data_IF_703819956445
#
_entry.id   IF_703819956445
#
_cell.length_a   1.000
_cell.length_b   1.000
_cell.length_c   1.000
_cell.angle_alpha   90.00
_cell.angle_beta   90.00
_cell.angle_gamma   90.00
#
_symmetry.space_group_name_H-M   'P 1'
#
loop_
_entity.id
_entity.type
_entity.pdbx_description
1 polymer ?
#
# COMPACT_ATOMS: atom_id res chain seq x y z
N UNK A 1 22.22 4.87 -28.86
CA UNK A 1 21.02 5.63 -28.04
C UNK A 1 20.06 5.58 -27.10
N UNK A 2 21.07 5.91 -25.77
CA UNK A 2 20.60 4.97 -24.45
C UNK A 2 19.20 5.89 -23.97
N UNK A 3 18.39 6.08 -24.73
CA UNK A 3 16.97 6.42 -23.78
C UNK A 3 16.03 5.64 -22.80
N UNK A 4 17.01 4.05 -23.02
CA UNK A 4 16.02 3.25 -22.17
C UNK A 4 15.91 3.20 -21.01
N UNK A 5 17.49 3.36 -20.35
CA UNK A 5 17.81 3.31 -19.10
C UNK A 5 17.15 5.30 -17.99
N UNK A 6 16.73 5.64 -19.12
CA UNK A 6 16.36 7.11 -18.25
C UNK A 6 14.95 6.47 -17.41
N UNK A 7 13.80 5.92 -18.30
CA UNK A 7 12.51 5.45 -17.43
C UNK A 7 12.62 4.21 -16.83
N UNK A 8 13.41 3.49 -16.95
CA UNK A 8 13.52 2.20 -15.87
C UNK A 8 14.02 2.58 -14.56
N UNK A 9 15.13 3.74 -14.31
CA UNK A 9 15.83 4.32 -13.57
C UNK A 9 14.28 5.39 -12.72
N UNK A 10 13.75 5.82 -13.39
CA UNK A 10 12.90 6.82 -12.69
C UNK A 10 11.24 5.91 -11.69
N UNK A 11 11.33 4.76 -12.42
CA UNK A 11 10.21 4.20 -11.73
C UNK A 11 10.80 2.58 -10.98
N UNK A 12 12.62 3.12 -10.05
CA UNK A 12 12.74 3.03 -9.11
C UNK A 12 12.70 3.32 -7.74
N UNK A 13 12.26 2.72 -6.73
CA UNK A 13 11.63 3.59 -5.07
C UNK A 13 12.91 2.55 -4.32
N UNK A 14 13.03 3.18 -3.45
CA UNK A 14 13.96 2.64 -2.32
C UNK A 14 13.17 1.91 -1.70
N UNK A 15 13.11 0.65 -1.46
CA UNK A 15 12.44 -0.36 -0.90
C UNK A 15 12.61 0.14 0.73
N UNK A 16 13.05 0.67 1.42
CA UNK A 16 12.87 1.35 3.23
C UNK A 16 12.15 2.15 3.21
N UNK A 17 11.60 2.75 2.07
CA UNK A 17 10.53 3.30 2.07
C UNK A 17 9.21 2.99 1.99
N UNK A 18 8.46 2.00 1.21
CA UNK A 18 7.26 1.03 1.15
C UNK A 18 7.53 -0.01 2.52
N UNK A 19 8.49 -0.23 3.28
CA UNK A 19 8.86 -1.02 4.73
C UNK A 19 7.99 0.02 5.52
N UNK A 20 8.85 1.41 5.76
CA UNK A 20 7.95 2.68 6.76
C UNK A 20 6.64 2.76 6.52
N UNK A 21 5.87 3.08 5.32
CA UNK A 21 4.97 3.45 4.76
C UNK A 21 3.89 1.72 5.59
N UNK A 22 4.55 0.54 5.32
CA UNK A 22 4.12 -0.60 5.90
C UNK A 22 3.68 -0.46 7.42
N UNK A 23 4.82 -0.11 8.14
CA UNK A 23 4.69 -0.09 9.49
C UNK A 23 3.72 1.01 10.14
N UNK A 24 3.86 1.87 9.56
CA UNK A 24 2.47 3.10 9.84
C UNK A 24 1.05 2.84 9.33
N UNK A 25 1.02 1.76 8.26
CA UNK A 25 -0.25 0.86 8.05
C UNK A 25 -0.77 -0.13 8.83
N UNK A 26 0.34 -0.76 9.20
CA UNK A 26 0.05 -1.58 10.30
C UNK A 26 -0.79 -1.35 11.53
N UNK A 27 0.30 -0.17 12.19
CA UNK A 27 -0.31 0.51 13.30
C UNK A 27 -1.88 1.69 12.90
N UNK A 28 -2.06 2.29 11.71
CA UNK A 28 -3.75 2.28 11.57
C UNK A 28 -4.68 1.22 11.33
N UNK A 29 -4.08 0.05 10.62
CA UNK A 29 -4.97 -0.60 10.53
C UNK A 29 -5.16 -1.48 11.89
N UNK A 30 -4.16 -1.74 12.56
CA UNK A 30 -4.70 -2.23 14.44
C UNK A 30 -5.52 -1.30 15.00
N UNK A 31 -5.16 -0.35 15.07
CA UNK A 31 -5.65 1.22 15.78
C UNK A 31 -7.14 0.99 15.28
N UNK A 32 -7.33 1.14 13.58
CA UNK A 32 -8.79 0.97 13.20
C UNK A 32 -9.55 -0.36 14.50
N UNK A 33 -9.45 -1.81 14.31
CA UNK A 33 -9.96 -3.11 15.13
C UNK A 33 -10.03 -2.62 16.54
N UNK A 34 -8.82 -2.19 17.31
CA UNK A 34 -9.10 -1.54 18.43
C UNK A 34 -10.53 -1.04 18.93
N UNK A 35 -10.10 0.40 18.23
CA UNK A 35 -11.14 1.77 18.12
C UNK A 35 -12.87 0.65 17.48
N UNK A 36 -13.03 -0.30 16.71
CA UNK A 36 -13.93 -0.59 16.28
C UNK A 36 -14.87 -1.42 17.60
N UNK A 37 -13.76 -2.06 18.45
CA UNK A 37 -14.39 -2.70 19.98
C UNK A 37 -14.92 -1.71 20.64
N UNK A 38 -15.29 -0.20 20.58
CA UNK A 38 -15.38 0.77 21.05
C UNK A 38 -16.46 1.67 20.50
N UNK A 39 -16.45 1.57 19.15
CA UNK A 39 -17.43 2.77 18.00
C UNK A 39 -16.98 2.10 16.62
N UNK A 40 -17.77 1.45 15.87
CA UNK A 40 -17.94 1.00 14.48
C UNK A 40 -17.63 2.39 13.75
N UNK A 41 -18.63 3.26 13.56
CA UNK A 41 -18.39 4.36 12.97
C UNK A 41 -17.09 5.34 13.03
N UNK A 42 -16.04 5.05 13.98
CA UNK A 42 -14.94 5.64 14.45
C UNK A 42 -14.25 5.01 13.63
N UNK A 43 -14.26 3.72 13.92
CA UNK A 43 -13.43 2.46 13.48
C UNK A 43 -13.05 3.09 11.27
N UNK A 44 -14.69 2.66 10.94
CA UNK A 44 -15.13 2.82 9.72
C UNK A 44 -14.30 4.37 9.08
N UNK A 45 -14.64 5.59 9.64
CA UNK A 45 -13.78 6.82 9.61
C UNK A 45 -12.29 6.73 9.78
N UNK A 46 -11.50 5.49 10.09
CA UNK A 46 -10.23 5.85 9.96
C UNK A 46 -9.86 4.81 9.18
N UNK A 47 -10.71 3.79 8.68
CA UNK A 47 -10.40 2.81 7.77
C UNK A 47 -10.56 3.78 6.06
N UNK A 48 -11.73 4.71 6.18
CA UNK A 48 -12.03 5.58 5.27
C UNK A 48 -10.89 6.70 5.00
N UNK A 49 -10.21 7.28 6.17
CA UNK A 49 -8.60 7.97 5.41
C UNK A 49 -7.75 7.31 4.84
N UNK A 50 -7.26 5.94 5.50
CA UNK A 50 -6.94 5.29 4.93
C UNK A 50 -6.84 4.39 3.56
N UNK A 51 -7.98 4.20 3.10
CA UNK A 51 -8.18 3.89 1.61
C UNK A 51 -8.02 5.49 0.99
N UNK A 52 -8.12 6.85 1.49
CA UNK A 52 -7.89 7.44 0.58
C UNK A 52 -6.46 7.81 0.59
N UNK A 53 -5.59 7.38 1.08
CA UNK A 53 -4.01 7.29 1.58
C UNK A 53 -3.42 5.92 0.26
N UNK A 54 -3.92 5.02 0.53
CA UNK A 54 -3.87 4.06 -0.20
C UNK A 54 -4.44 4.14 -2.49
N UNK A 55 -5.54 4.89 -2.06
CA UNK A 55 -6.01 5.63 -3.53
C UNK A 55 -4.87 6.99 -4.19
N UNK A 56 -3.92 7.38 -3.09
CA UNK A 56 -3.25 8.34 -3.68
C UNK A 56 -2.19 7.60 -4.39
N UNK A 57 -1.56 6.48 -3.31
CA UNK A 57 -0.83 5.21 -4.06
C UNK A 57 -1.04 4.58 -5.01
N UNK A 58 -2.08 4.32 -5.18
CA UNK A 58 -2.48 3.61 -6.47
C UNK A 58 -2.73 4.24 -8.18
N UNK A 59 -3.07 5.29 -7.91
CA UNK A 59 -3.48 6.41 -8.78
C UNK A 59 -2.26 7.12 -8.66
N UNK A 60 -1.52 7.64 -7.99
CA UNK A 60 -0.17 8.73 -8.21
C UNK A 60 1.17 8.39 -8.35
N UNK A 61 1.50 6.68 -7.10
CA UNK A 61 2.50 6.19 -7.68
C UNK A 61 3.24 6.40 -6.25
N UNK A 62 4.12 5.48 -5.87
CA UNK A 62 4.90 5.75 -4.06
C UNK A 62 5.61 7.13 -3.98
N UNK A 63 5.43 8.05 -4.88
CA UNK A 63 6.06 9.05 -4.32
C UNK A 63 5.47 10.37 -4.38
N UNK A 64 4.11 10.05 -5.05
CA UNK A 64 3.06 11.07 -4.28
C UNK A 64 2.45 10.06 -3.03
N UNK A 65 2.25 9.34 -2.57
CA UNK A 65 2.46 8.62 -1.74
C UNK A 65 2.55 9.22 -0.40
N UNK A 66 1.47 9.73 1.05
CA UNK A 66 1.72 10.79 1.97
C UNK A 66 2.87 9.83 2.47
N UNK A 67 2.70 8.75 3.03
CA UNK A 67 3.87 8.26 4.23
C UNK A 67 5.10 7.70 3.29
N UNK A 68 5.22 7.87 2.08
CA UNK A 68 6.32 7.93 1.37
C UNK A 68 7.35 9.28 0.87
N UNK A 69 6.24 10.53 0.98
CA UNK A 69 6.78 11.53 1.11
C UNK A 69 7.61 11.87 2.78
N UNK A 70 6.80 11.81 4.02
CA UNK A 70 7.19 11.77 5.22
C UNK A 70 8.68 10.64 4.91
N UNK A 71 8.63 9.41 4.79
CA UNK A 71 10.01 8.78 4.72
C UNK A 71 11.13 9.15 3.69
N UNK A 72 10.76 10.27 2.40
CA UNK A 72 11.61 10.75 1.64
C UNK A 72 12.30 12.08 2.33
N UNK A 73 11.36 13.06 3.02
CA UNK A 73 11.53 14.01 3.53
C UNK A 73 12.63 13.88 5.35
N UNK A 74 12.05 13.31 5.77
CA UNK A 74 12.34 13.09 7.42
C UNK A 74 13.27 11.88 7.78
N UNK A 75 13.07 10.55 7.23
CA UNK A 75 14.02 9.78 7.27
C UNK A 75 15.42 9.27 6.16
N UNK A 76 15.04 9.14 5.38
CA UNK A 76 15.48 8.86 4.26
C UNK A 76 17.12 9.91 4.13
N UNK A 77 17.23 11.47 4.51
CA UNK A 77 18.24 11.92 5.01
C UNK A 77 19.31 11.25 5.91
N UNK A 78 18.70 10.41 6.94
CA UNK A 78 19.15 10.13 8.03
C UNK A 78 19.86 8.74 8.21
N UNK A 79 19.42 8.16 6.72
CA UNK A 79 19.80 7.04 6.57
C UNK A 79 21.08 6.82 5.88
N UNK A 80 22.02 5.56 5.39
CA UNK A 80 23.19 5.32 4.42
C UNK A 80 22.48 5.02 3.39
N UNK A 81 23.61 4.94 1.68
CA UNK A 81 23.23 5.06 0.58
C UNK A 81 22.21 4.02 0.29
N UNK A 82 20.89 3.93 -0.36
CA UNK A 82 20.33 3.40 -1.24
C UNK A 82 20.97 2.08 -1.78
N UNK A 83 20.56 0.67 -1.01
CA UNK A 83 21.49 -0.34 -1.56
C UNK A 83 20.42 -1.17 -2.24
N UNK A 84 19.42 -0.75 -2.27
CA UNK A 84 17.97 -1.46 -2.73
C UNK A 84 17.32 -0.82 -3.19
N UNK A 85 16.40 -1.24 -4.49
CA UNK A 85 15.41 -0.48 -5.46
C UNK A 85 14.25 -1.20 -6.02
N UNK A 86 12.85 -0.84 -5.83
CA UNK A 86 11.74 -1.88 -5.92
C UNK A 86 11.15 -0.99 -7.64
N UNK A 87 10.80 -1.61 -8.32
CA UNK A 87 9.68 -0.81 -9.63
C UNK A 87 8.35 -0.48 -8.81
N UNK A 88 8.23 0.45 -9.50
CA UNK A 88 6.96 1.00 -9.15
C UNK A 88 5.69 0.35 -9.42
N UNK A 89 5.36 -0.33 -10.12
CA UNK A 89 3.92 -0.75 -10.79
C UNK A 89 3.46 -1.83 -9.83
N UNK A 90 4.19 -3.02 -9.76
CA UNK A 90 3.95 -3.86 -8.66
C UNK A 90 3.40 -3.42 -7.23
N UNK A 91 4.34 -1.72 -6.98
CA UNK A 91 3.87 -1.12 -5.92
C UNK A 91 2.53 -0.41 -6.14
N UNK A 92 2.17 0.10 -7.17
CA UNK A 92 0.81 0.68 -7.03
C UNK A 92 -0.27 -0.35 -7.47
N UNK A 93 -0.41 -1.74 -7.77
CA UNK A 93 -0.77 -2.57 -7.71
C UNK A 93 -1.65 -2.74 -6.15
N UNK A 94 -0.12 -3.33 -5.34
CA UNK A 94 -0.52 -3.30 -3.86
C UNK A 94 -1.19 -2.06 -3.19
N UNK A 95 -0.80 -0.85 -3.69
CA UNK A 95 -1.81 -0.16 -2.83
C UNK A 95 -3.51 0.38 -3.57
N UNK A 96 -3.39 -0.44 -4.47
CA UNK A 96 -4.83 -0.71 -4.73
C UNK A 96 -5.50 -1.71 -3.62
N UNK A 97 -4.56 -2.92 -4.22
CA UNK A 97 -5.79 -4.23 -3.39
C UNK A 97 -5.62 -3.75 -2.15
N UNK A 98 -4.55 -2.64 -1.47
CA UNK A 98 -4.51 -2.19 0.09
C UNK A 98 -6.06 -1.52 -0.01
N UNK A 99 -6.18 -0.32 -1.19
CA UNK A 99 -7.65 0.40 -1.02
C UNK A 99 -9.22 -0.46 -0.94
N UNK A 100 -8.54 -1.69 -2.07
CA UNK A 100 -10.06 -2.83 -1.78
C UNK A 100 -11.04 -3.13 -0.85
N UNK A 101 -9.47 -3.66 0.51
CA UNK A 101 -9.52 -4.09 1.22
C UNK A 101 -10.33 -3.14 2.50
N UNK A 102 -9.17 -1.54 2.68
CA UNK A 102 -9.43 -0.56 3.49
C UNK A 102 -11.13 -0.62 3.04
N UNK A 103 -11.44 -0.13 1.35
CA UNK A 103 -12.57 0.33 1.46
C UNK A 103 -14.07 -0.62 1.52
N UNK A 104 -13.62 -1.83 1.61
CA UNK A 104 -14.78 -2.74 2.49
C UNK A 104 -15.03 -2.92 3.69
N UNK A 105 -13.88 -2.90 4.39
CA UNK A 105 -13.65 -2.43 5.91
C UNK A 105 -14.55 -0.97 5.71
N UNK A 106 -14.43 -0.11 5.94
CA UNK A 106 -14.66 1.31 6.02
C UNK A 106 -16.74 1.29 5.87
N UNK A 107 -17.00 0.52 4.37
CA UNK A 107 -18.27 0.36 3.78
C UNK A 107 -18.91 -0.64 5.18
N UNK A 108 -18.25 -1.82 5.36
CA UNK A 108 -18.68 -2.86 6.23
C UNK A 108 -18.98 -2.04 7.72
N UNK A 109 -18.17 -1.72 8.70
CA UNK A 109 -18.11 -1.19 9.60
C UNK A 109 -18.79 0.44 9.55
N UNK A 110 -19.41 1.20 8.34
CA UNK A 110 -20.30 1.85 8.36
C UNK A 110 -21.88 1.51 8.11
N UNK A 111 -22.10 0.26 7.69
CA UNK A 111 -23.30 -0.41 7.40
C UNK A 111 -23.89 -1.47 8.64
N UNK A 112 -22.66 -1.89 9.64
CA UNK A 112 -22.70 -2.48 10.71
C UNK A 112 -22.76 -3.84 10.57
N UNK A 113 -22.17 -4.41 9.27
CA UNK A 113 -21.71 -5.73 8.83
C UNK A 113 -20.26 -6.35 9.37
N UNK A 114 -20.14 -6.07 10.93
CA UNK A 114 -18.60 -6.26 11.73
C UNK A 114 -17.90 -6.92 11.16
N UNK A 115 -18.51 -8.65 11.27
CA UNK A 115 -17.60 -9.84 10.76
C UNK A 115 -16.73 -9.66 9.60
N UNK A 116 -17.40 -9.04 8.64
CA UNK A 116 -16.91 -8.54 7.33
C UNK A 116 -16.03 -7.49 7.15
N UNK A 117 -15.92 -6.67 7.98
CA UNK A 117 -15.23 -5.37 8.24
C UNK A 117 -14.04 -5.96 8.79
N UNK A 118 -14.02 -6.62 10.29
CA UNK A 118 -12.89 -7.09 10.92
C UNK A 118 -12.35 -7.68 9.83
N UNK A 119 -12.77 -8.79 9.25
CA UNK A 119 -12.24 -9.72 8.35
C UNK A 119 -10.94 -9.54 7.36
N UNK A 120 -11.76 -8.32 6.77
CA UNK A 120 -11.29 -7.72 5.55
C UNK A 120 -9.89 -6.72 6.08
N UNK A 121 -10.22 -5.87 7.07
CA UNK A 121 -9.40 -5.39 8.31
C UNK A 121 -8.07 -6.41 8.97
N UNK A 122 -8.22 -6.97 8.67
CA UNK A 122 -7.32 -8.28 9.06
C UNK A 122 -6.48 -9.34 7.74
N UNK A 123 -7.34 -9.22 7.23
CA UNK A 123 -6.50 -9.46 6.05
C UNK A 123 -5.47 -8.17 5.02
N UNK A 124 -5.90 -6.88 5.68
CA UNK A 124 -4.92 -5.83 4.67
C UNK A 124 -3.90 -5.88 6.38
N UNK A 125 -4.24 -6.15 7.02
CA UNK A 125 -3.46 -5.76 8.54
C UNK A 125 -2.09 -7.02 8.41
N UNK A 126 -2.81 -8.59 7.89
CA UNK A 126 -1.81 -9.18 7.81
C UNK A 126 -0.60 -9.04 6.54
N UNK A 127 -1.38 -8.33 5.49
CA UNK A 127 -0.15 -8.19 4.58
C UNK A 127 0.10 -6.74 4.80
N UNK A 128 -0.04 -6.16 5.24
CA UNK A 128 0.93 -4.71 5.83
C UNK A 128 2.08 -5.57 6.44
N UNK A 129 1.52 -5.70 7.53
CA UNK A 129 2.24 -6.54 8.42
C UNK A 129 3.48 -7.67 7.88
N UNK A 130 3.41 -8.36 6.90
CA UNK A 130 4.41 -9.13 6.44
C UNK A 130 5.09 -7.62 5.57
N UNK A 131 4.67 -7.21 4.80
CA UNK A 131 5.50 -6.03 4.22
C UNK A 131 6.42 -5.28 5.20
N UNK A 132 6.10 -4.71 6.52
CA UNK A 132 6.42 -4.58 7.44
C UNK A 132 8.10 -4.62 8.16
N UNK A 133 7.58 -6.56 8.36
CA UNK A 133 8.02 -7.26 9.45
C UNK A 133 9.31 -7.92 8.44
N UNK A 134 8.99 -8.62 7.39
CA UNK A 134 9.74 -9.08 6.54
C UNK A 134 10.19 -8.81 5.30
N UNK A 135 9.53 -7.86 4.76
CA UNK A 135 9.94 -7.24 3.55
C UNK A 135 9.03 -7.88 2.47
N UNK A 136 8.02 -8.77 2.84
CA UNK A 136 7.46 -9.65 1.40
C UNK A 136 6.56 -8.88 1.37
N UNK A 137 6.17 -8.10 0.12
CA UNK A 137 5.88 -7.30 -0.86
C UNK A 137 4.49 -8.26 -0.97
N UNK A 138 3.34 -8.83 -1.00
CA UNK A 138 2.47 -9.81 -1.59
C UNK A 138 2.25 -9.61 -3.02
N UNK A 139 1.43 -7.79 -3.07
CA UNK A 139 1.22 -7.50 -4.36
C UNK A 139 2.42 -7.47 -5.51
N UNK A 140 3.65 -7.64 -4.76
CA UNK A 140 4.87 -7.35 -5.69
C UNK A 140 5.04 -9.00 -6.42
N UNK A 141 4.78 -9.84 -5.60
CA UNK A 141 4.89 -11.40 -5.73
C UNK A 141 3.61 -11.33 -7.06
N UNK A 142 2.37 -11.11 -6.57
CA UNK A 142 1.00 -11.66 -7.13
C UNK A 142 1.07 -10.81 -8.76
N UNK A 143 1.48 -9.28 -8.74
CA UNK A 143 1.71 -8.40 -9.97
C UNK A 143 1.87 -9.44 -11.06
N UNK A 144 3.31 -10.06 -11.28
CA UNK A 144 3.66 -10.98 -12.30
C UNK A 144 2.59 -11.51 -12.69
N UNK A 145 2.12 -12.31 -11.97
CA UNK A 145 0.68 -13.46 -12.06
C UNK A 145 -0.35 -12.99 -12.82
N UNK A 146 -0.94 -12.15 -12.63
CA UNK A 146 -1.96 -10.90 -12.82
C UNK A 146 -1.15 -10.28 -14.11
N UNK A 147 -0.16 -10.00 -14.63
CA UNK A 147 0.19 -9.09 -15.72
C UNK A 147 0.05 -9.62 -16.93
N UNK A 148 0.56 -11.11 -16.48
CA UNK A 148 0.81 -12.29 -18.03
C UNK A 148 -0.60 -12.66 -18.73
N UNK A 149 -2.05 -11.87 -17.69
CA UNK A 149 -2.88 -12.13 -18.47
C UNK A 149 -3.54 -10.85 -19.00
N UNK A 150 -2.92 -9.75 -19.03
CA UNK A 150 -3.12 -8.87 -20.14
C UNK A 150 -2.54 -8.95 -21.50
N UNK A 151 -3.67 -8.95 -22.09
CA UNK A 151 -3.26 -8.55 -23.61
C UNK A 151 -2.16 -7.88 -24.05
N UNK A 152 -1.41 -8.13 -24.64
CA UNK A 152 -0.45 -7.29 -25.50
C UNK A 152 -1.41 -6.34 -26.11
N UNK A 153 -0.92 -5.04 -25.68
CA UNK A 153 -1.36 -3.68 -25.98
C UNK A 153 -1.07 -3.72 -28.06
N UNK A 154 -2.07 -4.12 -28.52
CA UNK A 154 -1.45 -4.17 -29.74
C UNK A 154 -1.32 -2.46 -30.45
N UNK A 155 -0.27 -2.55 -30.24
CA UNK A 155 0.09 -1.54 -31.30
C UNK A 155 -0.14 -1.36 -32.91
N UNK A 156 -1.19 -0.38 -32.93
CA UNK A 156 -1.81 0.13 -34.14
C UNK A 156 -0.54 1.67 -34.60
#
# INVERSE_FOLDING_TARGET
MPSSNTTAQRDLVDVRGPRFAAWVTTTVLMLALVVSAASAPAAAVILAAQAVIFAVGAVGGPRKHPYGRIFAAVVAPRLGPVQEREPTPPLKFAQLVGLIFAALGAGAFATGAVPVAVVATAAALAAAFLNAAFGICLGCQLYPLVARFRPPARST
#
